data_IF_806022840091
#
_entry.id   IF_806022840091
#
_cell.length_a   1.000
_cell.length_b   1.000
_cell.length_c   1.000
_cell.angle_alpha   90.00
_cell.angle_beta   90.00
_cell.angle_gamma   90.00
#
_symmetry.space_group_name_H-M   'P 1'
#
loop_
_entity.id
_entity.type
_entity.pdbx_description
1 polymer ?
#
# COMPACT_ATOMS: atom_id res chain seq x y z
N UNK A 1 -23.67 22.83 -2.15
CA UNK A 1 -23.16 21.28 -2.59
C UNK A 1 -24.10 20.99 -3.32
N UNK A 2 -24.54 21.25 -4.04
CA UNK A 2 -24.76 20.61 -5.64
C UNK A 2 -23.43 19.61 -5.80
N UNK A 3 -23.53 17.68 -6.28
CA UNK A 3 -22.94 17.15 -6.30
C UNK A 3 -22.94 17.33 -8.35
N UNK A 4 -22.15 18.06 -8.71
CA UNK A 4 -22.00 17.84 -10.11
C UNK A 4 -20.74 17.14 -10.12
N UNK A 5 -21.12 16.26 -10.80
CA UNK A 5 -20.25 14.85 -11.59
C UNK A 5 -18.98 14.62 -10.82
N UNK A 6 -18.74 14.01 -9.58
CA UNK A 6 -17.71 13.41 -9.13
C UNK A 6 -17.69 12.20 -9.93
N UNK A 7 -17.47 11.47 -10.78
CA UNK A 7 -17.04 10.48 -10.78
C UNK A 7 -15.95 9.97 -10.41
N UNK A 8 -15.99 9.31 -9.58
CA UNK A 8 -14.63 8.51 -8.85
C UNK A 8 -13.97 7.61 -9.63
N UNK A 9 -12.79 7.66 -9.21
CA UNK A 9 -12.22 6.27 -10.13
C UNK A 9 -12.90 4.90 -10.05
N UNK A 10 -12.32 4.23 -10.83
CA UNK A 10 -13.65 3.07 -11.45
C UNK A 10 -13.16 2.05 -10.14
N UNK A 11 -13.70 1.23 -9.76
CA UNK A 11 -13.93 -0.09 -8.48
C UNK A 11 -12.65 -0.38 -8.56
N UNK A 12 -12.08 -1.24 -8.91
CA UNK A 12 -10.88 -1.87 -9.43
C UNK A 12 -9.61 -1.16 -9.09
N UNK A 13 -9.90 0.20 -9.71
CA UNK A 13 -9.12 1.26 -9.02
C UNK A 13 -8.30 1.30 -7.72
N UNK A 14 -10.03 1.52 -6.97
CA UNK A 14 -10.19 2.23 -5.55
C UNK A 14 -9.84 0.79 -4.72
N UNK A 15 -10.15 -0.80 -5.13
CA UNK A 15 -9.97 -1.61 -4.34
C UNK A 15 -8.32 -1.13 -4.41
N UNK A 16 -7.52 -0.98 -4.75
CA UNK A 16 -6.26 -1.32 -5.40
C UNK A 16 -5.77 -0.31 -4.13
N UNK A 17 -6.20 1.33 -3.95
CA UNK A 17 -5.92 2.68 -3.48
C UNK A 17 -6.06 1.79 -1.90
N UNK A 18 -7.14 1.19 -1.70
CA UNK A 18 -7.73 0.54 -0.62
C UNK A 18 -6.77 0.03 0.37
N UNK A 19 -6.35 -1.16 -0.12
CA UNK A 19 -4.99 -1.81 -0.06
C UNK A 19 -3.32 -1.48 0.43
N UNK A 20 -3.45 -0.55 -0.36
CA UNK A 20 -1.93 0.72 0.06
C UNK A 20 -1.66 0.69 1.43
N UNK A 21 -0.27 0.40 2.10
CA UNK A 21 -0.27 0.70 2.95
C UNK A 21 0.95 1.61 3.23
N UNK A 22 1.15 2.76 4.17
CA UNK A 22 2.81 3.22 4.53
C UNK A 22 3.71 2.27 4.82
N UNK A 23 3.54 1.20 5.15
CA UNK A 23 4.68 0.22 4.83
C UNK A 23 5.18 -0.15 3.28
N UNK A 24 3.82 0.03 2.39
CA UNK A 24 4.36 -0.35 1.16
C UNK A 24 4.64 1.07 0.71
N UNK A 25 4.47 1.98 0.97
CA UNK A 25 5.05 3.25 0.20
C UNK A 25 6.69 3.39 0.48
N UNK A 26 6.54 3.51 2.29
CA UNK A 26 8.39 3.26 2.17
C UNK A 26 9.34 2.23 1.90
N UNK A 27 8.63 1.48 1.20
CA UNK A 27 9.52 0.19 1.09
C UNK A 27 9.52 0.28 -0.52
N UNK A 28 8.99 0.97 -0.95
CA UNK A 28 8.88 1.49 -3.05
C UNK A 28 9.91 2.61 -2.96
N UNK A 29 10.27 3.67 -2.03
CA UNK A 29 10.53 4.73 -2.16
C UNK A 29 12.05 5.16 -1.22
N UNK A 30 12.30 3.70 -1.08
CA UNK A 30 13.43 3.75 -0.03
C UNK A 30 14.40 2.89 -0.50
N UNK A 31 15.76 3.29 -0.88
CA UNK A 31 17.14 2.17 -1.42
C UNK A 31 17.37 1.73 -0.35
N UNK A 32 18.06 2.36 1.02
CA UNK A 32 18.07 1.14 1.75
C UNK A 32 17.62 0.24 2.59
N UNK A 33 16.13 0.76 2.59
CA UNK A 33 14.98 -0.06 3.74
C UNK A 33 14.73 -1.38 2.88
N UNK A 34 15.40 -2.47 2.94
CA UNK A 34 14.98 -3.65 2.34
C UNK A 34 13.94 -4.73 3.46
N UNK A 35 13.87 -4.30 4.38
CA UNK A 35 12.85 -4.71 5.66
C UNK A 35 12.41 -3.54 6.63
N UNK A 36 11.01 -4.18 6.94
CA UNK A 36 10.09 -3.42 7.76
C UNK A 36 9.02 -3.83 7.91
N UNK A 37 8.37 -3.28 9.17
CA UNK A 37 6.65 -3.66 9.79
C UNK A 37 6.23 -3.37 9.06
N UNK A 38 4.55 -4.31 8.84
CA UNK A 38 3.46 -3.41 8.23
C UNK A 38 2.97 -2.44 8.66
N UNK A 39 3.04 -2.53 10.80
CA UNK A 39 1.74 -1.34 10.93
C UNK A 39 3.46 -0.32 11.33
N UNK A 40 3.48 0.32 10.51
CA UNK A 40 4.77 1.40 10.68
C UNK A 40 4.80 2.41 11.65
N UNK A 41 3.93 2.62 12.34
CA UNK A 41 3.52 3.47 13.66
C UNK A 41 3.21 2.42 14.82
N UNK A 42 3.65 1.55 14.90
CA UNK A 42 3.61 0.37 15.96
C UNK A 42 4.95 -0.25 16.06
N UNK A 43 5.45 -0.50 17.40
CA UNK A 43 6.75 -0.64 17.94
C UNK A 43 6.78 -2.52 17.11
N UNK A 44 7.82 -2.62 16.30
CA UNK A 44 7.90 -3.63 16.20
C UNK A 44 8.10 -4.71 16.98
N UNK A 45 6.99 -5.78 17.01
CA UNK A 45 6.78 -7.01 17.99
C UNK A 45 6.45 -8.81 17.07
N UNK A 46 5.91 -9.63 18.44
CA UNK A 46 5.71 -10.70 17.70
C UNK A 46 4.38 -10.38 16.65
N UNK A 47 3.40 -9.56 16.91
CA UNK A 47 2.30 -9.16 15.98
C UNK A 47 2.41 -8.17 15.17
N UNK A 48 3.75 -7.60 14.98
CA UNK A 48 4.27 -6.66 14.25
C UNK A 48 5.48 -6.77 13.59
N UNK A 49 6.23 -8.22 12.85
CA UNK A 49 7.43 -8.42 13.09
C UNK A 49 7.50 -7.87 11.67
N UNK A 50 9.13 -7.56 11.59
CA UNK A 50 9.57 -6.73 10.65
C UNK A 50 9.94 -7.86 9.77
N UNK A 51 9.06 -7.41 8.19
CA UNK A 51 9.26 -8.79 7.12
C UNK A 51 10.02 -7.74 5.95
N UNK A 52 10.20 -8.68 4.98
CA UNK A 52 10.79 -8.18 3.67
C UNK A 52 10.09 -7.68 2.95
N UNK A 53 10.51 -6.31 2.21
CA UNK A 53 9.87 -5.45 1.45
C UNK A 53 9.26 -6.50 0.02
N UNK A 54 10.06 -7.58 -0.25
CA UNK A 54 9.87 -8.07 -1.95
C UNK A 54 9.07 -9.55 -1.25
N UNK A 55 8.49 -9.62 0.06
CA UNK A 55 7.98 -10.50 0.55
C UNK A 55 5.87 -10.42 0.66
N UNK A 56 5.74 -11.37 0.64
CA UNK A 56 4.40 -11.23 0.88
C UNK A 56 3.10 -10.64 2.12
N UNK A 57 4.56 -10.33 2.84
CA UNK A 57 3.83 -9.66 4.52
C UNK A 57 3.92 -8.11 3.77
N UNK A 58 4.12 -7.33 3.12
CA UNK A 58 4.24 -6.09 2.81
C UNK A 58 3.66 -5.97 0.97
N UNK A 59 2.72 -6.09 0.75
CA UNK A 59 2.27 -6.50 -0.40
C UNK A 59 2.14 -5.59 -1.30
N UNK A 60 2.61 -5.57 -2.39
CA UNK A 60 2.54 -4.90 -3.57
C UNK A 60 1.24 -4.03 -4.51
N UNK A 61 0.68 -2.81 -4.63
CA UNK A 61 -0.40 -2.17 -5.46
C UNK A 61 -0.14 -3.11 -6.90
N UNK A 62 -1.24 -3.57 -7.14
CA UNK A 62 -1.82 -4.32 -8.92
C UNK A 62 -1.61 -2.67 -9.18
N UNK A 63 -1.15 -2.29 -10.54
CA UNK A 63 -1.55 -1.27 -11.17
C UNK A 63 -2.33 -1.92 -12.56
N UNK A 64 -2.84 -3.11 -12.70
CA UNK A 64 -3.68 -3.40 -13.99
C UNK A 64 -4.69 -2.53 -14.33
N UNK A 65 -5.58 -1.88 -13.02
CA UNK A 65 -6.85 -1.40 -13.49
C UNK A 65 -6.54 -0.01 -13.95
N UNK A 66 -5.33 0.80 -14.15
CA UNK A 66 -5.20 1.62 -14.89
C UNK A 66 -4.55 1.23 -16.23
N UNK A 67 -4.26 -0.07 -16.66
CA UNK A 67 -4.27 -0.46 -18.40
C UNK A 67 -4.94 0.49 -19.20
N UNK A 68 -4.29 0.99 -19.78
CA UNK A 68 -4.94 1.97 -20.96
C UNK A 68 -5.64 0.60 -21.95
#
# INVERSE_FOLDING_TARGET
CTLHNAKGPPLGQLEEIRKYTLARLICDNSDEIKILQPMVFRVPGKFNPRLTCSGNGIPKMDLRPWKE
#
